data_IF_547896484824
#
_entry.id   IF_547896484824
#
_cell.length_a   1.000
_cell.length_b   1.000
_cell.length_c   1.000
_cell.angle_alpha   90.00
_cell.angle_beta   90.00
_cell.angle_gamma   90.00
#
_symmetry.space_group_name_H-M   'P 1'
#
loop_
_entity.id
_entity.type
_entity.pdbx_description
1 polymer ?
#
# COMPACT_ATOMS: atom_id res chain seq x y z
N UNK A 1 9.00 12.00 -23.00
CA UNK A 1 10.47 11.73 -23.60
C UNK A 1 10.70 12.95 -24.34
N UNK A 2 11.68 12.61 -23.59
CA UNK A 2 12.03 14.93 -23.90
C UNK A 2 13.92 14.44 -25.00
N UNK A 3 13.99 15.58 -26.21
CA UNK A 3 15.50 15.92 -26.44
C UNK A 3 15.57 16.81 -25.52
N UNK A 4 17.18 16.41 -25.39
CA UNK A 4 17.83 17.79 -24.42
C UNK A 4 18.10 18.67 -25.53
N UNK A 5 17.98 20.12 -25.69
CA UNK A 5 18.29 21.19 -26.68
C UNK A 5 19.85 21.53 -27.07
N UNK A 6 20.63 21.32 -28.31
CA UNK A 6 21.58 21.02 -28.79
C UNK A 6 22.74 22.58 -28.05
N UNK A 7 22.58 22.76 -26.69
CA UNK A 7 23.89 23.75 -26.66
C UNK A 7 24.91 22.87 -25.67
N UNK A 8 25.86 22.33 -25.90
CA UNK A 8 26.46 21.38 -24.88
C UNK A 8 27.22 20.60 -26.04
N UNK A 9 28.33 19.65 -25.58
CA UNK A 9 28.70 18.77 -25.86
C UNK A 9 26.89 17.58 -26.14
N UNK A 10 27.31 17.45 -27.65
CA UNK A 10 26.39 16.60 -28.56
C UNK A 10 26.08 15.03 -27.71
N UNK A 11 24.68 14.87 -26.92
CA UNK A 11 24.71 13.94 -26.17
C UNK A 11 24.96 12.97 -27.08
N UNK A 12 25.94 11.81 -27.17
CA UNK A 12 26.17 10.98 -27.68
C UNK A 12 25.06 10.43 -27.98
N UNK A 13 24.84 10.41 -29.14
CA UNK A 13 24.11 9.30 -30.37
C UNK A 13 24.53 7.82 -30.12
N UNK A 14 25.26 7.28 -29.64
CA UNK A 14 26.13 6.51 -29.46
C UNK A 14 26.36 6.03 -28.06
N UNK A 15 25.63 6.23 -26.74
CA UNK A 15 25.51 5.81 -25.35
C UNK A 15 24.69 4.89 -25.87
N UNK A 16 24.89 3.76 -24.29
CA UNK A 16 24.44 2.60 -23.68
C UNK A 16 23.72 3.33 -22.52
N UNK A 17 22.93 2.77 -21.97
CA UNK A 17 22.14 3.39 -20.75
C UNK A 17 23.14 3.59 -19.89
N UNK A 18 22.98 5.33 -19.39
CA UNK A 18 23.78 5.65 -18.02
C UNK A 18 22.77 5.71 -17.51
N UNK A 19 23.43 6.11 -16.22
CA UNK A 19 22.83 6.99 -14.59
C UNK A 19 23.00 8.19 -14.76
N UNK A 20 22.26 9.09 -14.68
CA UNK A 20 22.03 10.77 -14.54
C UNK A 20 21.97 11.34 -14.17
N UNK A 21 21.95 12.15 -13.57
CA UNK A 21 20.82 13.48 -12.38
C UNK A 21 20.85 14.77 -13.13
N UNK A 22 19.52 14.86 -13.12
CA UNK A 22 19.04 16.59 -13.45
C UNK A 22 18.91 17.06 -11.76
N UNK A 23 19.52 18.34 -12.19
CA UNK A 23 19.73 19.65 -11.09
C UNK A 23 18.68 20.57 -11.84
N UNK A 24 18.34 21.58 -10.93
CA UNK A 24 17.29 22.74 -11.20
C UNK A 24 18.71 23.67 -10.96
N UNK A 25 19.10 24.85 -11.43
CA UNK A 25 19.70 26.17 -10.58
C UNK A 25 18.72 27.19 -10.62
N UNK A 26 17.86 27.37 -9.56
CA UNK A 26 17.23 28.99 -9.36
C UNK A 26 17.72 30.13 -9.30
N UNK A 27 17.28 30.78 -9.99
CA UNK A 27 17.63 32.43 -9.59
C UNK A 27 18.78 32.67 -9.44
N UNK A 28 19.14 33.10 -8.30
CA UNK A 28 20.78 33.89 -8.36
C UNK A 28 21.66 32.92 -7.37
N UNK A 29 21.20 31.56 -7.40
CA UNK A 29 21.73 30.67 -6.83
C UNK A 29 23.13 29.74 -7.76
N UNK A 30 24.18 29.99 -7.05
CA UNK A 30 25.28 29.48 -7.43
C UNK A 30 25.50 27.93 -7.72
N UNK A 31 25.67 27.16 -9.00
CA UNK A 31 25.98 25.63 -8.88
C UNK A 31 26.62 24.55 -8.04
N UNK A 32 27.22 25.67 -7.57
CA UNK A 32 28.24 24.88 -6.31
C UNK A 32 27.39 24.97 -4.74
N UNK A 33 25.85 25.88 -4.73
CA UNK A 33 25.39 25.21 -3.69
C UNK A 33 24.05 24.42 -3.99
N UNK A 34 23.68 25.11 -5.19
CA UNK A 34 22.67 23.81 -5.32
C UNK A 34 23.12 22.25 -5.77
N UNK A 35 24.49 22.06 -6.37
CA UNK A 35 24.69 20.88 -6.05
C UNK A 35 25.02 20.45 -4.93
N UNK A 36 25.65 20.70 -4.33
CA UNK A 36 25.98 20.54 -2.44
C UNK A 36 24.58 20.20 -1.78
N UNK A 37 23.85 21.36 -2.02
CA UNK A 37 22.88 20.37 -1.22
C UNK A 37 21.64 20.02 -1.40
N UNK A 38 21.44 19.42 -3.14
CA UNK A 38 20.52 18.61 -3.54
C UNK A 38 21.22 17.41 -3.48
N UNK A 39 22.54 17.17 -3.41
CA UNK A 39 22.99 15.64 -3.38
C UNK A 39 23.26 15.13 -2.06
N UNK A 40 22.97 16.36 -0.89
CA UNK A 40 22.82 16.25 0.70
C UNK A 40 21.01 15.50 0.90
N UNK A 41 20.26 16.41 0.30
CA UNK A 41 18.91 16.26 0.20
C UNK A 41 18.47 14.77 -0.65
N UNK A 42 19.22 15.02 -1.46
CA UNK A 42 18.96 13.85 -2.69
C UNK A 42 18.74 12.26 -1.60
N UNK A 43 20.25 12.15 -1.14
CA UNK A 43 20.80 11.09 -0.58
C UNK A 43 19.94 10.48 0.76
N UNK A 44 19.21 11.70 1.17
CA UNK A 44 17.99 11.51 2.17
C UNK A 44 16.70 11.02 2.27
N UNK A 45 16.34 12.10 0.76
CA UNK A 45 14.98 11.83 0.87
C UNK A 45 14.33 10.86 0.20
N UNK A 46 15.04 10.26 -0.81
CA UNK A 46 14.83 9.15 -1.58
C UNK A 46 15.76 7.76 -1.89
N UNK A 47 14.65 6.72 -2.12
CA UNK A 47 15.52 5.14 -2.27
C UNK A 47 15.74 4.94 -3.34
N UNK A 48 15.30 5.43 -4.53
CA UNK A 48 16.21 5.79 -6.04
C UNK A 48 17.42 6.30 -6.52
N UNK A 49 17.76 7.29 -6.21
CA UNK A 49 18.69 8.18 -6.31
C UNK A 49 19.74 7.53 -5.72
N UNK A 50 21.34 7.36 -5.77
CA UNK A 50 22.55 6.89 -5.36
C UNK A 50 23.61 8.08 -5.86
N UNK A 51 24.71 8.32 -5.29
CA UNK A 51 25.74 9.04 -6.05
C UNK A 51 25.95 8.30 -7.26
N UNK A 52 25.88 7.02 -7.73
CA UNK A 52 26.25 6.56 -8.80
C UNK A 52 26.05 7.07 -9.97
N UNK A 53 24.24 7.73 -10.28
CA UNK A 53 23.82 8.42 -10.63
C UNK A 53 24.24 9.44 -10.90
N UNK A 54 25.20 10.24 -10.19
CA UNK A 54 26.17 11.21 -10.75
C UNK A 54 27.32 11.16 -11.67
N UNK A 55 27.47 9.87 -12.27
CA UNK A 55 28.15 9.66 -13.67
C UNK A 55 27.86 10.18 -14.91
N UNK A 56 26.67 10.70 -14.91
CA UNK A 56 26.43 11.70 -15.87
C UNK A 56 25.13 12.83 -15.08
N UNK A 57 25.70 14.50 -15.26
CA UNK A 57 24.81 15.25 -14.73
C UNK A 57 24.49 16.21 -15.83
N UNK A 58 22.72 16.52 -15.54
CA UNK A 58 22.18 17.65 -16.53
C UNK A 58 21.84 18.61 -15.39
N UNK A 59 22.05 19.75 -15.71
CA UNK A 59 22.06 21.31 -15.13
C UNK A 59 21.16 22.18 -16.17
N UNK A 60 19.92 22.28 -15.17
CA UNK A 60 18.81 23.20 -15.95
C UNK A 60 19.37 24.81 -15.17
N UNK A 61 19.71 25.45 -16.19
CA UNK A 61 19.51 27.08 -15.81
C UNK A 61 19.20 27.90 -16.90
N UNK A 62 18.39 29.16 -16.10
CA UNK A 62 18.23 30.01 -17.44
C UNK A 62 19.61 31.13 -17.79
N UNK A 63 20.41 30.91 -18.01
CA UNK A 63 21.72 31.37 -18.23
C UNK A 63 23.22 30.41 -17.92
N UNK A 64 23.28 30.38 -19.47
CA UNK A 64 24.49 29.77 -19.83
C UNK A 64 25.95 30.55 -19.74
N UNK A 65 26.10 30.14 -18.21
CA UNK A 65 27.42 30.74 -17.84
C UNK A 65 28.69 29.54 -17.23
N UNK A 66 29.97 30.16 -18.15
CA UNK A 66 31.04 29.43 -18.01
C UNK A 66 31.48 29.01 -16.50
N UNK A 67 30.88 29.57 -15.39
CA UNK A 67 30.88 29.63 -14.08
C UNK A 67 30.13 28.48 -13.43
N UNK A 68 29.07 28.45 -14.17
CA UNK A 68 28.26 27.64 -13.49
C UNK A 68 29.41 26.05 -14.04
N UNK A 69 29.86 25.59 -14.66
CA UNK A 69 30.46 24.67 -15.64
C UNK A 69 31.53 24.52 -14.26
N UNK A 70 32.36 25.23 -13.94
CA UNK A 70 33.59 25.68 -13.15
C UNK A 70 33.05 24.70 -11.85
N UNK A 71 32.23 25.36 -11.40
CA UNK A 71 31.67 25.30 -9.68
C UNK A 71 30.90 23.05 -10.22
N UNK A 72 30.05 23.37 -11.13
CA UNK A 72 29.75 21.54 -11.43
C UNK A 72 30.96 20.90 -11.40
N UNK A 73 31.80 21.05 -11.79
CA UNK A 73 33.69 20.13 -11.99
C UNK A 73 33.85 20.43 -10.75
N UNK A 74 34.29 20.83 -10.05
CA UNK A 74 34.92 21.35 -8.49
C UNK A 74 33.93 20.68 -7.62
N UNK A 75 33.01 21.02 -7.54
CA UNK A 75 31.97 19.92 -6.75
C UNK A 75 31.20 18.21 -7.11
N UNK A 76 31.79 18.21 -8.52
CA UNK A 76 31.46 16.71 -9.12
C UNK A 76 32.97 15.75 -9.06
N UNK A 77 33.47 16.65 -8.66
CA UNK A 77 35.13 15.94 -8.92
C UNK A 77 35.33 14.78 -7.85
N UNK A 78 35.14 14.85 -6.97
CA UNK A 78 35.13 13.21 -6.08
C UNK A 78 34.09 12.11 -6.72
N UNK A 79 33.25 12.20 -7.27
CA UNK A 79 31.99 11.37 -8.07
C UNK A 79 32.82 10.58 -9.18
N UNK A 80 33.93 11.02 -9.78
CA UNK A 80 33.52 10.52 -11.42
C UNK A 80 32.99 10.89 -12.02
N UNK A 81 32.19 11.94 -11.87
CA UNK A 81 31.79 12.39 -13.01
C UNK A 81 32.17 12.61 -14.45
N UNK A 82 31.86 11.68 -15.56
CA UNK A 82 31.83 11.47 -17.04
C UNK A 82 31.71 12.87 -17.44
N UNK A 83 30.74 13.12 -17.55
CA UNK A 83 29.81 14.59 -18.35
C UNK A 83 28.57 15.23 -17.54
N UNK A 84 29.30 16.64 -18.28
CA UNK A 84 28.50 17.58 -17.56
C UNK A 84 27.79 18.28 -18.45
N UNK A 85 26.34 18.55 -18.57
CA UNK A 85 25.43 19.27 -20.05
C UNK A 85 24.58 19.87 -19.16
N UNK A 86 24.40 21.59 -19.82
CA UNK A 86 24.05 22.49 -19.00
C UNK A 86 23.05 22.86 -20.45
N UNK A 87 21.48 22.63 -19.56
CA UNK A 87 20.74 23.35 -20.84
C UNK A 87 19.75 24.62 -19.69
N UNK A 88 19.23 25.48 -20.94
CA UNK A 88 18.69 26.37 -21.21
C UNK A 88 17.32 26.37 -20.99
N UNK A 89 16.56 26.02 -19.51
CA UNK A 89 15.26 26.08 -20.12
C UNK A 89 14.56 27.20 -19.37
N UNK A 90 13.44 27.68 -20.28
CA UNK A 90 12.70 28.94 -20.46
C UNK A 90 11.34 28.33 -20.20
N UNK A 91 10.43 27.38 -20.63
CA UNK A 91 9.92 26.69 -19.69
C UNK A 91 9.70 24.84 -20.03
N UNK A 92 8.92 23.82 -19.46
CA UNK A 92 9.13 22.45 -19.31
C UNK A 92 10.40 21.94 -18.66
N UNK A 93 10.92 22.59 -17.65
CA UNK A 93 11.77 22.16 -17.01
C UNK A 93 11.53 20.41 -16.61
N UNK A 94 12.56 19.94 -16.51
CA UNK A 94 12.20 18.21 -16.28
C UNK A 94 12.29 18.24 -14.39
N UNK A 95 12.06 17.66 -13.77
CA UNK A 95 11.83 17.46 -12.20
C UNK A 95 13.26 16.91 -12.10
N UNK A 96 13.54 17.73 -10.80
CA UNK A 96 15.10 16.90 -10.70
C UNK A 96 15.08 15.42 -10.20
N UNK A 97 15.98 15.05 -10.02
CA UNK A 97 16.31 13.50 -9.33
C UNK A 97 17.09 12.55 -10.64
N UNK A 98 16.95 11.32 -10.23
CA UNK A 98 17.88 10.23 -11.20
C UNK A 98 17.16 10.55 -12.35
N UNK A 99 17.72 9.96 -13.49
CA UNK A 99 17.18 9.16 -14.87
C UNK A 99 18.58 8.74 -15.45
N UNK A 100 17.73 7.74 -16.41
CA UNK A 100 18.61 6.70 -17.17
C UNK A 100 18.50 7.69 -18.23
N UNK A 101 19.85 8.55 -18.92
CA UNK A 101 20.41 8.89 -20.31
C UNK A 101 20.72 7.57 -21.31
N UNK A 102 19.72 7.54 -22.22
CA UNK A 102 19.99 6.53 -23.46
C UNK A 102 19.69 7.49 -24.88
N UNK A 103 20.37 7.17 -25.48
CA UNK A 103 20.76 7.39 -27.43
C UNK A 103 20.28 9.32 -27.07
N UNK A 104 20.83 10.32 -26.12
CA UNK A 104 19.96 11.52 -25.96
C UNK A 104 18.84 11.76 -25.13
N UNK A 105 18.28 10.70 -24.71
CA UNK A 105 17.05 10.90 -24.35
C UNK A 105 17.26 10.67 -22.41
N UNK A 106 16.53 11.41 -21.64
CA UNK A 106 16.38 11.43 -20.19
C UNK A 106 14.89 10.09 -19.96
N UNK A 107 15.04 9.18 -19.37
CA UNK A 107 13.92 8.38 -19.04
C UNK A 107 14.34 8.50 -17.15
N UNK A 108 13.19 8.30 -17.11
CA UNK A 108 12.77 8.48 -15.26
C UNK A 108 13.41 6.79 -14.65
N UNK A 109 14.02 6.72 -13.83
CA UNK A 109 14.47 6.05 -13.07
C UNK A 109 12.97 5.68 -11.95
N UNK A 110 13.25 3.52 -11.93
CA UNK A 110 12.46 3.38 -10.99
C UNK A 110 13.10 2.27 -10.71
N UNK A 111 13.17 1.80 -9.40
CA UNK A 111 13.75 1.31 -7.88
C UNK A 111 12.40 -0.13 -8.71
N UNK A 112 13.63 -1.57 -8.30
CA UNK A 112 12.15 -2.42 -8.72
C UNK A 112 12.75 -3.54 -7.09
N UNK A 113 11.92 -2.77 -6.28
CA UNK A 113 11.95 -3.98 -4.93
C UNK A 113 11.55 -5.42 -5.75
N UNK A 114 12.12 -5.78 -4.67
CA UNK A 114 11.65 -7.42 -4.71
C UNK A 114 10.14 -7.70 -3.83
N UNK A 115 9.23 -8.31 -4.27
CA UNK A 115 8.17 -8.84 -3.59
C UNK A 115 8.10 -9.94 -2.70
N UNK A 116 9.42 -10.20 -2.02
CA UNK A 116 10.37 -11.45 -1.55
C UNK A 116 8.75 -12.40 -0.19
N UNK A 117 7.76 -11.54 0.29
CA UNK A 117 6.68 -11.62 0.33
C UNK A 117 5.56 -12.15 0.07
N UNK A 118 5.78 -11.81 -1.40
CA UNK A 118 4.23 -12.49 -2.10
C UNK A 118 3.17 -11.67 -1.86
N UNK A 119 3.48 -10.22 -1.60
CA UNK A 119 2.46 -9.36 -0.72
C UNK A 119 1.31 -8.99 -1.73
N UNK A 120 2.03 -8.45 -3.08
CA UNK A 120 1.15 -7.95 -4.51
C UNK A 120 0.41 -9.13 -4.82
N UNK A 121 -0.63 -8.46 -5.56
CA UNK A 121 -1.41 -8.99 -6.91
C UNK A 121 -1.17 -8.86 -8.01
N UNK A 122 -0.74 -7.64 -8.08
CA UNK A 122 -0.16 -6.68 -9.32
C UNK A 122 0.52 -5.23 -9.21
N UNK A 123 1.67 -5.43 -9.62
CA UNK A 123 2.41 -4.17 -9.35
C UNK A 123 2.04 -3.09 -10.30
N UNK A 124 2.28 -1.88 -9.82
CA UNK A 124 2.16 -0.47 -10.96
C UNK A 124 2.68 0.43 -11.36
N UNK A 125 2.63 0.72 -12.52
CA UNK A 125 3.99 1.52 -12.84
C UNK A 125 3.25 2.76 -13.49
N UNK A 126 3.12 4.08 -12.51
CA UNK A 126 2.39 5.47 -13.51
C UNK A 126 2.85 5.59 -15.04
N UNK A 127 1.83 5.25 -15.43
CA UNK A 127 1.64 6.14 -17.09
C UNK A 127 2.05 7.43 -16.96
N UNK A 128 2.85 7.85 -17.91
CA UNK A 128 2.82 9.06 -18.26
C UNK A 128 2.05 10.21 -19.33
N UNK A 129 1.56 11.01 -19.00
CA UNK A 129 1.95 12.37 -20.43
C UNK A 129 3.20 13.26 -19.22
N UNK A 130 3.74 14.11 -20.20
CA UNK A 130 5.15 14.52 -19.46
C UNK A 130 5.10 15.73 -18.88
N UNK A 131 3.64 16.44 -18.51
CA UNK A 131 3.55 17.18 -17.76
C UNK A 131 3.17 17.13 -16.49
N UNK A 132 3.44 16.92 -15.70
CA UNK A 132 3.45 16.20 -13.94
C UNK A 132 2.26 16.86 -13.43
N UNK A 133 0.94 16.02 -13.53
CA UNK A 133 -0.20 15.89 -12.95
C UNK A 133 -1.09 14.89 -12.89
N UNK A 134 -0.82 14.46 -11.89
CA UNK A 134 -1.03 12.57 -11.94
C UNK A 134 -2.53 12.43 -11.59
N UNK A 135 -3.26 12.82 -12.82
CA UNK A 135 -4.65 12.38 -12.71
C UNK A 135 -4.51 10.49 -13.16
N UNK A 136 -4.89 9.73 -12.16
CA UNK A 136 -5.09 8.18 -13.00
C UNK A 136 -6.38 8.40 -13.10
N UNK A 137 -7.02 9.59 -14.42
CA UNK A 137 -8.06 9.53 -14.33
C UNK A 137 -8.66 8.78 -15.55
N UNK A 138 -8.05 8.50 -16.16
CA UNK A 138 -8.18 7.73 -17.71
C UNK A 138 -7.45 6.39 -17.50
N UNK A 139 -8.57 5.29 -18.31
CA UNK A 139 -7.91 3.70 -18.75
C UNK A 139 -7.24 3.48 -19.52
N UNK A 140 -6.08 3.25 -18.85
CA UNK A 140 -4.55 3.38 -19.34
C UNK A 140 -3.15 3.71 -18.09
N UNK A 141 -3.80 4.46 -17.01
CA UNK A 141 -2.67 5.34 -16.33
C UNK A 141 -1.73 4.37 -15.53
N UNK A 142 -2.25 3.01 -15.52
CA UNK A 142 -1.35 2.16 -14.42
C UNK A 142 -1.22 0.88 -15.69
N UNK A 143 -0.05 0.73 -15.98
CA UNK A 143 0.22 -0.68 -16.16
C UNK A 143 0.68 -1.96 -15.67
N UNK A 144 0.00 -2.93 -15.44
CA UNK A 144 0.13 -4.03 -14.33
C UNK A 144 0.51 -5.23 -15.81
N UNK A 145 1.73 -5.61 -15.66
CA UNK A 145 2.59 -6.77 -16.48
C UNK A 145 2.22 -7.86 -15.91
N UNK A 146 1.19 -8.59 -14.57
CA UNK A 146 0.99 -9.58 -14.64
C UNK A 146 -0.72 -9.88 -13.96
N UNK A 147 -1.39 -8.93 -14.18
CA UNK A 147 -2.93 -9.19 -14.06
C UNK A 147 -3.49 -11.02 -13.87
N UNK A 148 -2.94 -11.62 -14.98
CA UNK A 148 -3.75 -12.80 -15.60
C UNK A 148 -3.63 -14.16 -14.88
N UNK A 149 -1.99 -13.68 -14.32
CA UNK A 149 -1.19 -14.47 -13.43
C UNK A 149 -0.12 -13.81 -12.49
N UNK A 150 -1.01 -13.55 -11.45
CA UNK A 150 -0.38 -12.69 -10.26
C UNK A 150 1.12 -13.76 -9.31
N UNK A 151 2.05 -13.65 -9.75
CA UNK A 151 3.31 -14.28 -9.12
C UNK A 151 4.53 -12.59 -9.35
N UNK A 152 3.73 -11.72 -8.79
CA UNK A 152 4.76 -10.25 -9.39
C UNK A 152 5.99 -10.65 -8.16
N UNK A 153 7.37 -10.50 -8.83
CA UNK A 153 8.57 -11.13 -8.48
C UNK A 153 9.51 -9.47 -8.19
N UNK A 154 8.68 -8.58 -8.51
CA UNK A 154 9.03 -7.20 -8.54
C UNK A 154 7.96 -6.12 -8.49
N UNK A 155 8.26 -4.96 -7.75
CA UNK A 155 7.56 -3.92 -7.22
C UNK A 155 8.16 -2.41 -8.28
N UNK A 156 8.20 -1.79 -8.97
CA UNK A 156 8.46 -0.51 -9.76
C UNK A 156 8.03 0.59 -8.69
N UNK A 157 8.90 1.10 -8.32
CA UNK A 157 8.88 2.39 -7.82
C UNK A 157 9.37 3.76 -8.29
N UNK A 158 8.85 5.14 -8.33
CA UNK A 158 9.62 6.14 -8.56
C UNK A 158 10.30 6.92 -7.81
N UNK A 159 11.42 7.26 -8.22
CA UNK A 159 11.75 8.22 -7.23
C UNK A 159 10.97 9.60 -6.53
N UNK A 160 11.14 9.75 -5.19
CA UNK A 160 10.18 10.62 -4.36
C UNK A 160 10.83 11.92 -4.98
N UNK A 161 11.74 12.22 -5.69
CA UNK A 161 12.42 13.34 -6.24
C UNK A 161 11.63 14.32 -7.59
N UNK A 162 10.63 13.25 -8.00
CA UNK A 162 10.13 13.66 -9.29
C UNK A 162 8.49 14.76 -9.08
N UNK A 163 8.47 14.72 -7.10
CA UNK A 163 6.92 14.95 -6.84
C UNK A 163 7.79 15.77 -4.96
N UNK A 164 7.66 17.60 -5.49
CA UNK A 164 7.34 18.08 -4.52
C UNK A 164 6.03 18.77 -3.90
N UNK A 165 5.75 18.07 -3.06
CA UNK A 165 4.83 18.77 -1.89
C UNK A 165 4.64 20.30 -2.05
N UNK A 166 3.27 20.30 -2.38
CA UNK A 166 2.74 21.81 -2.61
C UNK A 166 1.32 21.38 -1.66
N UNK A 167 0.89 22.89 -1.40
CA UNK A 167 -0.11 23.24 -0.65
C UNK A 167 -1.00 22.63 -1.06
N UNK A 168 -2.06 21.80 -2.67
CA UNK A 168 -2.42 21.38 -3.21
C UNK A 168 -2.48 19.85 -3.64
N UNK A 169 -1.01 19.19 -3.59
CA UNK A 169 -0.64 18.16 -3.41
C UNK A 169 0.38 17.73 -2.41
N UNK A 170 -0.16 17.51 -1.05
CA UNK A 170 0.77 17.49 -0.27
C UNK A 170 1.41 15.98 0.52
N UNK A 171 1.00 15.22 -0.28
CA UNK A 171 1.85 14.06 -0.25
C UNK A 171 2.34 13.39 -0.86
N UNK A 172 2.86 14.58 -2.51
CA UNK A 172 3.26 14.10 -3.70
C UNK A 172 4.53 13.41 -3.42
N UNK A 173 4.97 12.30 -3.60
CA UNK A 173 5.98 11.36 -3.74
C UNK A 173 5.45 10.04 -2.59
N UNK A 174 4.57 10.48 -1.78
CA UNK A 174 4.27 9.13 -0.82
C UNK A 174 3.26 8.14 -1.37
N UNK A 175 4.12 7.04 -1.70
CA UNK A 175 4.02 6.16 -2.40
C UNK A 175 3.37 4.96 -1.29
N UNK A 176 2.16 4.30 -1.80
CA UNK A 176 1.14 3.56 -1.72
C UNK A 176 0.74 2.55 -2.17
N UNK A 177 0.36 0.92 -1.49
CA UNK A 177 0.22 -0.02 -2.52
C UNK A 177 -1.50 -0.39 -1.76
N UNK A 178 -2.29 -0.48 -2.61
CA UNK A 178 -3.88 -0.25 -2.92
C UNK A 178 -4.44 -1.76 -2.21
N UNK A 179 -5.38 -2.40 -1.24
CA UNK A 179 -5.88 -3.64 -1.14
C UNK A 179 -6.65 -3.79 -2.52
N UNK A 180 -6.74 -5.11 -2.82
CA UNK A 180 -7.44 -5.60 -4.16
C UNK A 180 -9.08 -5.78 -3.97
N UNK A 181 -9.49 -4.82 -2.99
CA UNK A 181 -10.72 -4.50 -2.96
C UNK A 181 -11.22 -3.37 -3.25
N UNK A 182 -10.41 -2.15 -3.69
CA UNK A 182 -10.25 -0.94 -3.73
C UNK A 182 -10.40 -0.89 -5.32
N UNK A 183 -11.39 -0.55 -6.22
CA UNK A 183 -10.70 0.23 -7.31
C UNK A 183 -9.90 0.82 -7.94
N UNK A 184 -9.54 0.65 -8.88
CA UNK A 184 -8.36 0.98 -9.72
C UNK A 184 -8.57 1.19 -11.07
N UNK A 185 -8.68 2.57 -11.74
CA UNK A 185 -8.86 2.73 -13.12
C UNK A 185 -8.11 2.29 -13.89
N UNK A 186 -8.32 1.58 -15.01
CA UNK A 186 -7.72 0.70 -16.10
C UNK A 186 -6.92 -1.12 -15.25
N UNK A 187 -7.34 -0.65 -14.20
CA UNK A 187 -6.61 -2.42 -13.56
C UNK A 187 -7.94 -3.15 -13.05
N UNK A 188 -7.82 -4.42 -12.87
CA UNK A 188 -8.94 -5.15 -12.40
C UNK A 188 -9.44 -4.93 -10.81
N UNK A 189 -10.04 -5.25 -10.35
CA UNK A 189 -10.34 -5.69 -9.22
C UNK A 189 -10.96 -6.69 -8.47
N UNK A 190 -9.51 -8.20 -8.13
CA UNK A 190 -10.00 -9.46 -8.20
C UNK A 190 -10.42 -9.73 -6.72
N UNK A 191 -10.57 -9.20 -5.68
CA UNK A 191 -11.01 -9.83 -4.03
C UNK A 191 -10.29 -10.82 -3.83
N UNK A 192 -8.68 -11.00 -4.39
CA UNK A 192 -8.44 -11.84 -4.44
C UNK A 192 -9.24 -13.52 -5.02
N UNK A 193 -9.87 -13.65 -6.19
CA UNK A 193 -10.48 -14.28 -6.42
C UNK A 193 -10.48 -14.41 -7.80
N UNK A 194 -9.52 -15.63 -8.53
CA UNK A 194 -9.29 -15.65 -10.03
C UNK A 194 -10.92 -15.65 -10.74
N UNK A 195 -11.92 -16.24 -9.93
CA UNK A 195 -12.89 -16.20 -10.76
C UNK A 195 -13.63 -14.84 -10.48
N UNK A 196 -13.90 -13.97 -10.28
CA UNK A 196 -14.02 -12.51 -10.02
C UNK A 196 -13.33 -11.54 -10.89
N UNK A 197 -12.19 -11.66 -10.80
CA UNK A 197 -11.30 -11.32 -12.01
C UNK A 197 -11.06 -11.59 -12.97
N UNK A 198 -11.97 -12.70 -13.46
CA UNK A 198 -12.04 -13.33 -14.83
C UNK A 198 -13.28 -12.54 -15.21
N UNK A 199 -14.90 -12.69 -14.48
CA UNK A 199 -16.06 -11.88 -14.87
C UNK A 199 -15.66 -11.17 -15.12
N UNK A 200 -14.78 -10.19 -14.18
CA UNK A 200 -14.81 -8.83 -14.52
C UNK A 200 -13.83 -8.19 -15.19
N UNK A 201 -14.15 -7.19 -15.54
CA UNK A 201 -12.86 -5.98 -17.03
C UNK A 201 -12.50 -5.58 -16.20
N UNK A 202 -11.39 -4.77 -16.80
CA UNK A 202 -10.83 -3.47 -15.78
C UNK A 202 -11.32 -2.60 -15.39
N UNK A 203 -11.48 -1.67 -14.24
CA UNK A 203 -12.43 -0.64 -13.82
C UNK A 203 -12.19 0.63 -14.63
N UNK A 204 -13.70 0.97 -14.88
CA UNK A 204 -13.03 2.67 -15.48
C UNK A 204 -13.36 3.52 -14.38
N UNK A 205 -13.39 3.02 -13.22
CA UNK A 205 -13.62 4.35 -12.47
C UNK A 205 -12.27 4.17 -10.92
N UNK A 206 -11.62 4.86 -10.31
CA UNK A 206 -11.25 4.44 -9.36
C UNK A 206 -12.67 4.75 -7.69
N UNK A 207 -12.16 3.97 -6.90
CA UNK A 207 -13.11 4.08 -6.03
C UNK A 207 -12.92 5.28 -5.08
N UNK A 208 -13.51 5.84 -4.56
CA UNK A 208 -14.03 7.12 -4.28
C UNK A 208 -12.62 7.78 -2.77
N UNK A 209 -12.11 6.87 -2.08
CA UNK A 209 -11.07 6.96 -1.34
C UNK A 209 -9.58 6.91 -2.13
N UNK A 210 -9.39 5.78 -2.94
CA UNK A 210 -8.55 6.37 -4.04
C UNK A 210 -8.20 7.39 -4.42
N UNK A 211 -9.40 8.12 -5.40
CA UNK A 211 -9.71 9.44 -5.80
C UNK A 211 -8.90 10.25 -5.18
N UNK A 212 -9.33 10.25 -3.91
CA UNK A 212 -8.99 11.28 -2.48
C UNK A 212 -7.27 10.98 -2.56
N UNK A 213 -6.73 9.88 -2.36
CA UNK A 213 -5.23 10.05 -2.08
C UNK A 213 -4.99 10.51 -3.60
N UNK A 214 -5.33 10.25 -4.50
CA UNK A 214 -4.23 10.69 -5.61
C UNK A 214 -4.46 12.21 -6.26
N UNK A 215 -5.81 12.68 -5.54
CA UNK A 215 -5.48 13.82 -5.59
C UNK A 215 -5.00 15.23 -4.67
N UNK A 216 -4.40 14.32 -3.43
CA UNK A 216 -3.69 14.61 -2.56
C UNK A 216 -1.80 14.24 -3.01
N UNK A 217 -1.38 13.60 -3.65
CA UNK A 217 -0.22 13.60 -4.33
C UNK A 217 -0.06 12.19 -4.24
N UNK A 218 -0.53 11.33 -3.50
CA UNK A 218 0.04 9.84 -3.58
C UNK A 218 0.06 9.05 -5.00
N UNK A 219 1.22 8.30 -4.80
CA UNK A 219 1.60 7.40 -5.82
C UNK A 219 1.02 6.12 -5.69
N UNK A 220 0.16 5.33 -6.75
CA UNK A 220 -0.47 3.94 -6.24
C UNK A 220 0.89 2.83 -6.67
N UNK A 221 1.84 2.09 -6.10
CA UNK A 221 2.46 1.54 -6.65
C UNK A 221 2.28 -0.36 -6.99
N UNK A 222 0.98 -0.44 -6.71
CA UNK A 222 0.58 -1.84 -6.68
C UNK A 222 -0.90 -2.00 -6.04
N UNK A 223 -1.46 -3.00 -6.52
CA UNK A 223 -2.61 -3.79 -5.66
C UNK A 223 -2.32 -4.65 -4.99
N UNK A 224 -2.68 -4.87 -3.68
CA UNK A 224 -2.28 -5.46 -2.54
C UNK A 224 -2.91 -6.93 -2.53
N UNK A 225 -2.75 -8.09 -1.80
CA UNK A 225 -3.65 -9.03 -1.59
C UNK A 225 -4.39 -8.69 -0.35
N UNK A 226 -5.18 -9.69 -0.94
CA UNK A 226 -6.37 -10.01 0.07
C UNK A 226 -6.54 -11.37 0.48
N UNK A 227 -7.65 -11.29 1.77
CA UNK A 227 -8.03 -12.74 1.66
C UNK A 227 -9.55 -12.89 1.05
N UNK A 228 -9.92 -14.12 0.20
CA UNK A 228 -10.92 -13.96 -0.61
C UNK A 228 -11.87 -13.13 -0.69
N UNK A 229 -12.24 -11.97 -0.94
CA UNK A 229 -13.55 -11.29 -0.72
C UNK A 229 -13.71 -10.89 0.56
N UNK A 230 -12.31 -10.40 1.10
CA UNK A 230 -11.88 -9.83 2.28
C UNK A 230 -13.01 -10.64 3.70
N UNK A 231 -12.97 -11.70 2.96
CA UNK A 231 -13.40 -12.70 4.29
C UNK A 231 -12.32 -14.04 4.94
N UNK A 232 -12.87 -14.40 5.82
CA UNK A 232 -11.75 -15.17 6.59
C UNK A 232 -11.28 -15.72 5.82
N UNK A 233 -9.83 -16.46 5.98
CA UNK A 233 -8.66 -17.60 5.70
C UNK A 233 -7.60 -17.83 6.32
N UNK A 234 -7.47 -18.92 7.24
CA UNK A 234 -5.93 -19.61 7.37
C UNK A 234 -5.07 -19.48 6.78
N UNK A 235 -4.39 -19.18 6.66
CA UNK A 235 -3.02 -19.62 5.72
C UNK A 235 -2.61 -21.57 5.97
N UNK A 236 -2.06 -22.31 5.03
CA UNK A 236 -2.27 -21.97 3.57
C UNK A 236 -3.25 -22.85 3.39
N UNK A 237 -3.89 -23.62 4.16
CA UNK A 237 -5.21 -24.32 3.78
C UNK A 237 -6.20 -23.80 2.90
N UNK A 238 -6.90 -23.05 3.37
CA UNK A 238 -7.96 -22.04 2.93
C UNK A 238 -7.45 -21.13 2.02
N UNK A 239 -6.54 -21.05 1.85
CA UNK A 239 -5.88 -20.08 0.32
C UNK A 239 -6.30 -21.19 -0.54
N UNK A 240 -7.63 -20.42 -1.51
CA UNK A 240 -7.99 -21.66 -2.68
C UNK A 240 -7.57 -21.09 -4.36
N UNK A 241 -6.99 -19.55 -4.19
CA UNK A 241 -6.53 -19.24 -5.65
C UNK A 241 -5.20 -18.23 -5.42
N UNK A 242 -4.93 -17.58 -4.41
CA UNK A 242 -3.61 -17.04 -4.03
C UNK A 242 -2.93 -17.19 -2.66
N UNK A 243 -1.81 -17.76 -2.53
CA UNK A 243 -1.51 -17.74 -1.66
C UNK A 243 -1.17 -16.56 -0.43
N UNK A 244 -1.29 -16.80 0.80
CA UNK A 244 -1.14 -16.14 1.58
C UNK A 244 0.51 -15.43 1.76
N UNK A 245 0.45 -14.36 1.83
CA UNK A 245 1.43 -13.23 1.83
C UNK A 245 2.46 -14.23 2.74
N UNK A 246 4.06 -14.12 2.75
CA UNK A 246 4.94 -14.63 4.02
C UNK A 246 4.87 -13.50 4.86
N UNK A 247 5.17 -13.88 6.46
CA UNK A 247 5.04 -12.76 7.50
C UNK A 247 6.60 -12.18 7.41
N UNK A 248 7.10 -11.01 7.25
CA UNK A 248 8.74 -10.88 7.32
C UNK A 248 8.98 -10.66 8.30
N UNK A 249 8.26 -11.26 9.04
CA UNK A 249 8.88 -11.17 10.44
C UNK A 249 8.66 -12.71 11.03
N UNK A 250 9.24 -13.29 12.06
CA UNK A 250 9.53 -14.17 12.59
C UNK A 250 9.69 -15.43 11.87
N UNK A 251 11.36 -15.19 11.10
CA UNK A 251 11.73 -15.88 10.07
C UNK A 251 10.81 -16.11 8.68
N UNK A 252 9.73 -15.29 8.84
CA UNK A 252 8.91 -15.34 7.15
C UNK A 252 7.60 -16.40 7.68
N UNK A 253 7.52 -17.29 8.63
CA UNK A 253 5.95 -18.33 9.23
C UNK A 253 5.32 -17.91 10.05
N UNK A 254 5.24 -17.10 10.46
CA UNK A 254 4.09 -15.81 11.35
C UNK A 254 3.24 -15.98 9.74
N UNK A 255 1.47 -16.09 10.41
CA UNK A 255 0.42 -15.43 9.80
C UNK A 255 0.59 -14.02 9.06
N UNK A 256 0.40 -13.77 8.44
CA UNK A 256 0.26 -12.45 7.93
C UNK A 256 -1.13 -11.56 8.55
N UNK A 257 -1.80 -12.68 8.95
CA UNK A 257 -3.48 -12.60 9.02
C UNK A 257 -4.43 -12.25 8.17
N UNK A 258 -5.72 -11.77 8.30
CA UNK A 258 -6.48 -11.20 7.16
C UNK A 258 -7.45 -9.98 7.75
N UNK A 259 -8.28 -9.55 6.80
CA UNK A 259 -8.00 -9.61 5.71
C UNK A 259 -6.87 -9.03 4.39
N UNK A 260 -6.50 -7.69 5.38
CA UNK A 260 -5.32 -6.83 4.52
C UNK A 260 -4.32 -7.65 4.42
N UNK A 261 -3.99 -8.93 4.10
CA UNK A 261 -2.88 -9.81 4.55
C UNK A 261 -1.43 -8.99 3.86
N UNK A 262 -1.98 -8.85 2.72
CA UNK A 262 -0.68 -7.83 1.46
C UNK A 262 0.03 -6.77 2.20
N UNK A 263 -1.28 -5.76 2.64
CA UNK A 263 -0.57 -4.49 3.48
C UNK A 263 -0.01 -4.83 4.21
N UNK A 264 -0.70 -5.53 5.24
CA UNK A 264 0.44 -6.26 6.12
C UNK A 264 1.55 -6.30 6.35
N UNK A 265 1.98 -7.64 4.91
CA UNK A 265 2.87 -8.27 4.84
C UNK A 265 3.94 -7.02 4.21
N UNK A 266 3.67 -6.40 2.93
CA UNK A 266 4.11 -4.98 2.43
C UNK A 266 4.61 -4.14 3.38
N UNK A 267 4.12 -3.74 4.48
CA UNK A 267 4.65 -2.69 5.33
C UNK A 267 5.57 -3.22 6.73
N UNK A 268 4.91 -4.80 7.02
CA UNK A 268 5.53 -5.30 8.26
C UNK A 268 7.27 -5.40 8.31
N UNK A 269 8.11 -4.93 7.47
CA UNK A 269 9.06 -5.20 7.87
C UNK A 269 9.82 -4.57 8.98
N UNK A 270 9.11 -3.23 9.52
CA UNK A 270 9.32 -2.75 10.62
C UNK A 270 8.03 -2.57 11.44
N UNK A 271 7.00 -3.01 11.33
CA UNK A 271 5.30 -2.94 12.36
C UNK A 271 4.92 -3.92 12.55
N UNK A 272 3.90 -3.78 13.79
CA UNK A 272 2.83 -4.79 13.87
C UNK A 272 1.85 -3.82 14.18
N UNK A 273 0.45 -3.77 13.98
CA UNK A 273 -0.85 -3.55 14.13
C UNK A 273 -1.56 -2.82 13.02
N UNK A 274 -3.08 -2.71 13.15
CA UNK A 274 -4.04 -2.44 12.55
C UNK A 274 -4.76 -1.37 11.94
N UNK A 275 -5.58 -1.50 10.62
CA UNK A 275 -5.96 -0.50 9.75
C UNK A 275 -5.10 1.06 9.10
N UNK A 276 -4.91 0.73 7.78
CA UNK A 276 -4.05 1.54 7.58
C UNK A 276 -2.27 1.34 7.65
N UNK A 277 -1.90 0.79 6.85
CA UNK A 277 -0.56 -0.09 7.36
C UNK A 277 0.51 0.89 6.90
N UNK A 278 1.41 1.73 7.66
CA UNK A 278 2.39 2.60 7.39
C UNK A 278 4.14 2.00 7.70
N UNK A 279 5.05 2.17 7.38
CA UNK A 279 6.31 1.76 8.43
C UNK A 279 6.87 2.59 9.46
N UNK A 280 6.17 3.90 9.58
CA UNK A 280 6.61 4.50 10.70
C UNK A 280 4.90 5.44 10.85
N UNK A 281 5.27 6.04 12.17
CA UNK A 281 4.34 7.25 13.34
C UNK A 281 3.80 7.78 12.08
N UNK A 282 4.95 8.73 11.43
CA UNK A 282 4.92 9.71 10.64
C UNK A 282 4.09 9.56 9.21
N UNK A 283 4.66 8.23 8.88
CA UNK A 283 3.66 8.00 7.78
C UNK A 283 1.96 7.28 7.85
N UNK A 284 2.16 6.70 9.15
CA UNK A 284 0.83 6.55 9.64
C UNK A 284 0.17 8.31 9.58
N UNK A 285 0.32 8.73 10.53
CA UNK A 285 -0.12 10.06 10.68
C UNK A 285 -0.71 10.73 9.28
N UNK A 286 0.08 11.04 8.56
CA UNK A 286 0.25 11.25 6.78
C UNK A 286 -1.31 10.59 6.44
N UNK A 287 -1.13 9.49 6.61
CA UNK A 287 -2.50 8.98 6.07
C UNK A 287 -3.47 8.80 6.58
N UNK A 288 -3.68 8.74 7.90
CA UNK A 288 -5.15 9.06 8.89
C UNK A 288 -5.19 10.44 8.75
N UNK A 289 -4.50 11.40 8.56
CA UNK A 289 -5.49 12.91 8.16
C UNK A 289 -6.29 12.56 6.61
N UNK A 290 -4.93 11.86 5.72
CA UNK A 290 -5.90 12.45 4.50
C UNK A 290 -6.99 11.35 4.64
N UNK A 291 -7.31 10.57 4.81
CA UNK A 291 -8.56 9.48 5.21
C UNK A 291 -9.70 10.08 5.81
N UNK A 292 -9.55 10.48 7.43
CA UNK A 292 -9.78 10.61 8.65
C UNK A 292 -10.04 12.54 8.86
N UNK A 293 -9.07 13.16 8.34
CA UNK A 293 -8.89 14.43 8.60
C UNK A 293 -9.17 15.74 7.55
N UNK A 294 -8.60 16.71 7.83
CA UNK A 294 -8.22 17.43 6.98
C UNK A 294 -6.52 18.16 7.21
N UNK A 295 -6.28 18.48 5.87
CA UNK A 295 -4.55 18.72 6.15
C UNK A 295 -4.52 20.23 6.92
N UNK A 296 -5.57 21.05 6.77
CA UNK A 296 -5.56 22.59 8.10
C UNK A 296 -5.60 21.84 9.95
N UNK A 297 -5.70 20.10 9.99
CA UNK A 297 -5.73 19.94 11.24
C UNK A 297 -4.51 20.11 11.96
N UNK A 298 -4.96 21.07 13.22
CA UNK A 298 -3.63 21.01 13.86
C UNK A 298 -2.88 19.43 14.48
N UNK A 299 -1.66 19.78 14.50
CA UNK A 299 -0.79 18.34 15.23
C UNK A 299 -1.62 18.48 16.64
N UNK A 300 -1.87 16.72 16.98
CA UNK A 300 -2.79 16.83 18.35
C UNK A 300 -2.62 18.00 19.18
N UNK A 301 -3.10 18.27 19.76
CA UNK A 301 -2.73 19.53 20.26
C UNK A 301 -2.54 18.71 21.97
N UNK A 302 -3.33 18.05 22.25
CA UNK A 302 -3.02 17.81 23.56
C UNK A 302 -2.76 15.88 23.38
N UNK A 303 -1.89 15.53 24.55
CA UNK A 303 -1.16 13.63 25.11
C UNK A 303 -2.62 13.41 25.63
N UNK A 304 -3.19 12.22 25.78
CA UNK A 304 -4.02 11.26 26.31
C UNK A 304 -3.88 11.61 27.64
N UNK A 305 -5.12 12.12 28.61
CA UNK A 305 -4.65 12.39 29.72
C UNK A 305 -5.03 10.82 30.59
N UNK A 306 -5.43 10.07 30.04
CA UNK A 306 -5.96 8.55 30.62
C UNK A 306 -5.48 7.21 29.86
N UNK A 307 -4.97 6.42 30.95
CA UNK A 307 -4.92 5.02 29.82
C UNK A 307 -5.97 4.02 30.53
N UNK A 308 -6.80 3.33 29.57
CA UNK A 308 -7.85 2.70 30.00
C UNK A 308 -7.49 1.41 30.14
N UNK A 309 -7.12 0.20 31.11
CA UNK A 309 -6.64 -1.16 31.09
C UNK A 309 -7.83 -2.33 31.48
N UNK A 310 -8.09 -2.71 30.22
CA UNK A 310 -9.17 -3.69 30.57
C UNK A 310 -8.69 -4.97 30.91
N UNK A 311 -9.06 -5.65 32.43
CA UNK A 311 -8.14 -6.90 32.85
C UNK A 311 -8.57 -7.51 32.52
N UNK A 312 -9.95 -8.02 31.93
CA UNK A 312 -10.07 -9.55 30.98
C UNK A 312 -9.18 -9.80 29.71
N UNK A 313 -8.67 -8.96 29.31
CA UNK A 313 -7.71 -9.10 28.08
C UNK A 313 -6.06 -8.98 28.66
N UNK A 314 -5.80 -8.38 29.02
CA UNK A 314 -4.16 -8.37 30.09
C UNK A 314 -4.05 -9.21 30.91
N UNK A 315 -4.84 -10.03 31.36
CA UNK A 315 -4.37 -11.28 32.75
C UNK A 315 -3.08 -10.49 33.39
N UNK A 316 -3.12 -10.60 34.82
CA UNK A 316 -2.07 -10.46 35.63
C UNK A 316 -0.94 -11.65 35.01
N UNK A 317 -0.40 -12.01 34.55
CA UNK A 317 1.04 -12.82 34.02
C UNK A 317 1.32 -13.86 34.05
N UNK A 318 1.87 -14.42 32.87
CA UNK A 318 2.97 -15.32 33.05
C UNK A 318 3.92 -16.03 31.82
N UNK A 319 3.13 -14.78 30.61
CA UNK A 319 4.33 -14.94 29.20
C UNK A 319 4.79 -14.15 28.91
N UNK A 320 6.05 -13.92 28.03
CA UNK A 320 7.28 -13.35 27.43
C UNK A 320 6.32 -12.08 26.67
N UNK A 321 5.12 -12.22 26.04
CA UNK A 321 4.11 -11.32 25.45
C UNK A 321 3.84 -10.52 26.40
N UNK A 322 3.21 -11.12 27.68
CA UNK A 322 2.37 -10.07 28.66
C UNK A 322 3.81 -8.89 29.39
N UNK A 323 4.77 -9.49 29.53
CA UNK A 323 5.56 -8.73 29.56
C UNK A 323 6.29 -7.83 29.29
N UNK A 324 6.28 -7.76 27.69
CA UNK A 324 6.56 -6.87 26.79
C UNK A 324 5.74 -5.81 26.42
N UNK A 325 4.10 -6.30 26.45
CA UNK A 325 2.92 -5.28 26.66
C UNK A 325 3.07 -4.26 27.79
N UNK A 326 3.50 -4.98 28.82
CA UNK A 326 3.11 -4.47 30.43
C UNK A 326 4.63 -3.29 30.32
N UNK A 327 5.63 -3.80 29.64
CA UNK A 327 6.90 -2.32 29.69
C UNK A 327 6.67 -1.42 29.08
N UNK A 328 5.24 -1.90 27.96
CA UNK A 328 5.44 -0.99 27.33
C UNK A 328 3.90 0.03 27.86
N UNK A 329 3.16 -0.20 28.17
CA UNK A 329 2.07 0.14 29.23
C UNK A 329 3.09 1.30 30.35
N UNK A 330 3.90 0.47 30.65
CA UNK A 330 4.49 1.38 31.51
C UNK A 330 5.26 2.36 30.93
N UNK A 331 6.06 2.08 29.92
CA UNK A 331 6.68 3.64 29.73
C UNK A 331 5.98 4.86 28.76
N UNK A 332 4.24 3.62 28.41
CA UNK A 332 3.18 4.60 28.05
C UNK A 332 2.89 5.89 29.05
N UNK A 333 2.83 5.24 30.74
CA UNK A 333 2.10 6.08 31.44
C UNK A 333 3.42 7.05 31.78
N UNK A 334 4.93 6.85 31.56
CA UNK A 334 5.35 7.44 32.14
C UNK A 334 6.07 8.76 31.03
N UNK A 335 5.49 8.33 30.19
CA UNK A 335 5.78 9.53 29.03
C UNK A 335 4.74 10.71 28.89
N UNK A 336 3.21 10.08 29.67
CA UNK A 336 1.95 10.92 29.46
C UNK A 336 2.09 11.44 30.55
N UNK A 337 2.54 10.89 31.79
CA UNK A 337 2.05 11.24 33.17
C UNK A 337 1.38 10.78 34.11
N UNK A 338 0.71 9.95 33.65
CA UNK A 338 -0.96 9.50 34.22
C UNK A 338 -0.55 7.76 34.40
N UNK A 339 -1.34 7.50 35.17
CA UNK A 339 -1.23 6.03 36.02
C UNK A 339 -2.30 5.57 34.89
N UNK A 340 -2.27 4.25 34.75
CA UNK A 340 -3.60 3.14 34.21
C UNK A 340 -4.88 3.50 34.93
N UNK A 341 -5.67 3.28 34.71
CA UNK A 341 -7.19 2.79 35.43
C UNK A 341 -7.38 1.75 34.83
N UNK A 342 -7.61 0.72 35.66
CA UNK A 342 -8.01 -0.54 35.56
C UNK A 342 -9.56 -0.69 35.62
N UNK A 343 -10.01 -1.25 34.88
CA UNK A 343 -11.74 -1.52 34.29
C UNK A 343 -11.86 -3.19 34.29
N UNK A 344 -13.16 -3.31 34.57
CA UNK A 344 -13.91 -4.68 34.63
C UNK A 344 -14.68 -4.40 33.44
N UNK A 345 -14.44 -4.96 32.29
CA UNK A 345 -15.55 -5.17 31.35
C UNK A 345 -16.59 -5.84 31.93
N UNK A 346 -16.50 -6.64 32.39
CA UNK A 346 -17.74 -7.91 32.65
C UNK A 346 -18.55 -7.06 34.25
N UNK A 347 -17.81 -6.53 34.98
CA UNK A 347 -18.60 -5.63 36.24
C UNK A 347 -19.52 -4.35 35.45
N UNK A 348 -18.70 -4.20 34.45
CA UNK A 348 -19.75 -2.80 33.28
C UNK A 348 -20.88 -3.57 32.63
N UNK A 349 -20.59 -4.78 31.96
CA UNK A 349 -21.48 -5.51 31.16
C UNK A 349 -22.58 -5.97 32.16
N UNK A 350 -22.37 -6.27 33.74
CA UNK A 350 -23.50 -6.71 34.73
C UNK A 350 -24.34 -5.68 34.53
N UNK A 351 -23.95 -4.36 34.38
CA UNK A 351 -24.89 -3.30 35.22
C UNK A 351 -25.52 -2.68 34.08
N UNK A 352 -24.44 -2.88 32.76
CA UNK A 352 -25.21 -1.63 31.39
C UNK A 352 -25.67 -2.76 30.40
N UNK A 353 -25.66 -4.11 30.47
CA UNK A 353 -26.15 -5.28 29.33
C UNK A 353 -27.55 -4.43 28.62
N UNK A 354 -27.63 -4.95 27.51
CA UNK A 354 -28.66 -4.22 26.78
C UNK A 354 -30.19 -5.58 27.12
N UNK A 355 -29.86 -6.30 27.73
CA UNK A 355 -30.54 -7.48 27.59
C UNK A 355 -30.79 -8.27 29.18
N UNK A 356 -31.91 -9.11 28.95
CA UNK A 356 -32.34 -9.12 30.89
C UNK A 356 -31.69 -10.42 30.87
N UNK A 357 -32.01 -11.41 30.04
CA UNK A 357 -30.59 -12.73 30.53
C UNK A 357 -29.24 -12.52 30.81
N UNK A 358 -29.29 -13.38 31.89
CA UNK A 358 -28.13 -13.61 32.38
C UNK A 358 -26.92 -14.35 31.68
N UNK A 359 -26.66 -13.65 30.36
CA UNK A 359 -25.46 -13.96 29.11
C UNK A 359 -24.18 -12.96 29.86
N UNK A 360 -22.93 -13.53 29.13
CA UNK A 360 -21.37 -12.73 29.41
C UNK A 360 -21.91 -11.90 28.26
N UNK A 361 -21.03 -11.15 28.27
CA UNK A 361 -20.50 -10.30 27.44
C UNK A 361 -19.75 -10.84 25.83
N UNK A 362 -18.65 -12.06 26.40
CA UNK A 362 -18.59 -12.91 25.65
C UNK A 362 -19.08 -13.91 24.58
N UNK A 363 -20.71 -14.55 24.89
CA UNK A 363 -21.89 -14.96 24.83
C UNK A 363 -22.63 -14.21 24.16
N UNK A 364 -22.72 -12.85 24.34
CA UNK A 364 -23.46 -12.23 23.99
C UNK A 364 -23.01 -11.67 22.14
N UNK A 365 -21.42 -11.34 22.16
CA UNK A 365 -20.93 -10.46 21.01
C UNK A 365 -20.47 -12.20 20.03
N UNK A 366 -20.48 -12.98 20.62
CA UNK A 366 -20.19 -14.25 19.69
C UNK A 366 -20.03 -14.27 18.59
N UNK A 367 -21.69 -14.10 18.12
CA UNK A 367 -21.96 -14.41 16.83
C UNK A 367 -22.24 -13.08 15.90
N UNK A 368 -21.85 -11.46 16.67
CA UNK A 368 -22.57 -10.93 16.36
C UNK A 368 -21.91 -10.21 14.86
N UNK A 369 -20.51 -10.51 14.21
CA UNK A 369 -20.56 -10.27 12.62
C UNK A 369 -21.38 -10.97 11.65
N UNK A 370 -21.30 -12.65 12.25
CA UNK A 370 -21.99 -13.44 11.68
C UNK A 370 -23.18 -12.98 11.02
N UNK A 371 -24.36 -12.88 12.34
CA UNK A 371 -25.81 -11.99 12.22
C UNK A 371 -26.29 -10.65 11.28
N UNK A 372 -24.35 -9.67 11.79
CA UNK A 372 -25.43 -8.66 11.46
C UNK A 372 -24.41 -8.84 9.38
N UNK A 373 -23.65 -9.29 9.41
CA UNK A 373 -22.62 -8.97 7.71
C UNK A 373 -23.24 -10.39 7.18
N UNK A 374 -23.19 -11.38 7.60
CA UNK A 374 -23.91 -12.12 6.47
C UNK A 374 -24.27 -12.61 5.77
N UNK A 375 -25.90 -11.95 6.59
CA UNK A 375 -26.96 -11.90 5.42
C UNK A 375 -26.72 -10.86 4.16
N UNK A 376 -26.23 -9.87 4.31
CA UNK A 376 -25.86 -8.95 3.19
C UNK A 376 -24.88 -9.03 2.26
N UNK A 377 -23.74 -9.92 2.63
CA UNK A 377 -22.73 -10.34 1.91
C UNK A 377 -22.89 -11.54 1.31
N UNK A 378 -24.38 -12.38 1.33
CA UNK A 378 -24.85 -13.06 0.83
C UNK A 378 -26.02 -12.98 -0.20
N UNK A 379 -26.79 -11.73 -0.02
CA UNK A 379 -27.89 -11.25 -0.39
C UNK A 379 -27.56 -10.48 -1.49
N UNK A 380 -26.61 -9.64 -1.60
CA UNK A 380 -26.55 -8.34 -1.73
C UNK A 380 -24.64 -8.66 -2.94
N UNK A 381 -23.98 -9.96 -3.09
CA UNK A 381 -22.78 -9.95 -3.35
C UNK A 381 -22.68 -11.27 -3.89
N UNK A 382 -22.35 -12.08 -2.70
CA UNK A 382 -22.05 -13.65 -3.16
C UNK A 382 -23.02 -14.53 -3.78
N UNK A 383 -24.22 -14.63 -3.99
CA UNK A 383 -25.01 -14.88 -4.44
C UNK A 383 -25.48 -14.70 -5.94
N UNK A 384 -25.25 -13.13 -6.21
CA UNK A 384 -25.48 -12.88 -7.50
C UNK A 384 -24.06 -13.30 -8.22
N UNK A 385 -22.97 -13.16 -7.43
CA UNK A 385 -21.88 -13.06 -8.48
C UNK A 385 -21.63 -14.69 -8.56
N UNK A 386 -22.30 -15.60 -7.82
CA UNK A 386 -21.87 -17.17 -8.23
C UNK A 386 -23.06 -17.46 -9.61
N UNK A 387 -24.12 -16.99 -9.05
CA UNK A 387 -25.22 -17.15 -10.47
C UNK A 387 -24.55 -16.33 -11.88
N UNK A 388 -24.16 -15.37 -11.83
CA UNK A 388 -23.89 -14.32 -12.91
C UNK A 388 -22.23 -15.62 -13.54
N UNK A 389 -21.40 -15.82 -12.52
CA UNK A 389 -20.17 -16.93 -12.80
C UNK A 389 -20.89 -17.78 -13.86
N UNK A 390 -21.82 -18.63 -13.02
CA UNK A 390 -22.14 -20.11 -13.52
C UNK A 390 -22.99 -19.66 -15.00
N UNK A 391 -23.69 -18.64 -15.24
CA UNK A 391 -24.29 -18.52 -16.59
C UNK A 391 -23.28 -18.38 -17.36
N UNK A 392 -22.12 -17.67 -17.48
CA UNK A 392 -21.29 -17.20 -18.15
C UNK A 392 -20.74 -18.28 -17.96
N UNK A 393 -20.10 -19.05 -17.25
CA UNK A 393 -19.00 -20.23 -17.38
C UNK A 393 -19.26 -21.89 -17.89
N UNK A 394 -20.74 -21.97 -17.32
CA UNK A 394 -20.99 -23.13 -17.18
C UNK A 394 -20.81 -24.13 -15.63
N UNK A 395 -19.93 -23.06 -14.93
CA UNK A 395 -19.71 -24.10 -13.27
C UNK A 395 -19.43 -22.98 -12.13
N UNK A 396 -19.48 -23.85 -11.30
CA UNK A 396 -19.61 -22.70 -10.13
C UNK A 396 -17.56 -22.08 -9.65
N UNK A 397 -17.80 -21.02 -8.95
CA UNK A 397 -16.25 -20.50 -9.07
C UNK A 397 -15.38 -21.28 -8.03
N UNK A 398 -14.35 -21.27 -7.34
CA UNK A 398 -13.33 -21.38 -6.36
C UNK A 398 -13.93 -20.77 -5.09
N UNK A 399 -14.66 -21.27 -4.27
CA UNK A 399 -15.04 -20.61 -3.18
C UNK A 399 -13.50 -20.86 -1.98
N UNK A 400 -13.14 -20.07 -1.12
CA UNK A 400 -12.45 -20.58 0.18
C UNK A 400 -13.72 -21.46 1.08
N UNK A 401 -13.21 -22.32 1.86
CA UNK A 401 -13.99 -23.07 3.14
C UNK A 401 -15.04 -21.89 3.58
N UNK A 402 -14.61 -20.85 4.21
CA UNK A 402 -15.48 -19.96 4.91
C UNK A 402 -16.93 -19.40 3.63
N UNK A 403 -16.54 -19.13 2.98
CA UNK A 403 -17.58 -18.89 1.57
C UNK A 403 -18.47 -19.68 1.53
N UNK A 404 -17.90 -21.61 1.07
CA UNK A 404 -18.27 -22.49 0.75
C UNK A 404 -19.67 -22.52 2.02
N UNK A 405 -19.13 -22.58 3.27
CA UNK A 405 -19.82 -22.26 4.89
C UNK A 405 -21.07 -21.59 4.77
N UNK A 406 -20.76 -20.12 4.14
CA UNK A 406 -21.47 -19.18 4.43
C UNK A 406 -22.81 -19.52 3.26
N UNK A 407 -22.09 -19.78 2.64
CA UNK A 407 -23.15 -20.79 0.84
C UNK A 407 -24.23 -21.70 1.30
N UNK A 408 -23.45 -22.42 1.94
CA UNK A 408 -24.23 -23.37 2.54
C UNK A 408 -24.92 -22.90 3.80
N UNK A 409 -24.92 -22.53 4.43
CA UNK A 409 -25.75 -22.05 5.96
C UNK A 409 -26.58 -21.11 5.15
N UNK A 410 -26.50 -20.13 4.35
CA UNK A 410 -27.93 -19.34 3.65
C UNK A 410 -28.43 -19.88 2.99
N UNK A 411 -28.42 -21.42 2.22
CA UNK A 411 -29.30 -21.73 1.47
C UNK A 411 -30.08 -22.95 2.67
N UNK A 412 -29.72 -23.28 3.52
CA UNK A 412 -30.36 -24.11 4.77
C UNK A 412 -31.11 -23.11 5.17
N UNK A 413 -31.02 -22.10 5.52
CA UNK A 413 -31.76 -21.14 6.55
C UNK A 413 -32.86 -20.67 6.02
N UNK A 414 -32.53 -20.51 4.45
CA UNK A 414 -34.16 -19.82 3.92
C UNK A 414 -34.83 -21.06 3.35
N UNK A 415 -34.14 -22.71 3.52
CA UNK A 415 -34.98 -23.41 3.44
C UNK A 415 -36.24 -23.90 4.48
N UNK A 416 -35.37 -23.81 5.88
CA UNK A 416 -36.14 -23.92 7.16
C UNK A 416 -36.13 -22.55 7.81
N UNK A 417 -36.68 -22.70 8.48
CA UNK A 417 -37.02 -21.54 9.26
C UNK A 417 -36.46 -22.17 10.78
N UNK A 418 -35.24 -22.20 10.80
CA UNK A 418 -34.75 -23.49 12.31
C UNK A 418 -33.98 -22.28 12.65
N UNK A 419 -33.60 -22.65 14.27
CA UNK A 419 -32.68 -22.23 15.22
C UNK A 419 -31.69 -21.79 15.65
N UNK A 420 -31.34 -20.99 16.32
CA UNK A 420 -30.21 -20.09 16.50
C UNK A 420 -28.95 -21.07 17.17
N UNK A 421 -28.72 -22.15 16.37
CA UNK A 421 -27.20 -23.31 16.87
C UNK A 421 -26.62 -23.44 15.19
N UNK A 422 -25.58 -22.57 15.10
CA UNK A 422 -24.75 -22.73 14.10
C UNK A 422 -23.71 -24.42 14.65
N UNK A 423 -23.42 -24.82 13.44
CA UNK A 423 -22.99 -26.35 13.96
C UNK A 423 -21.36 -26.29 13.64
N UNK A 424 -20.67 -26.44 14.60
CA UNK A 424 -19.11 -26.64 14.42
C UNK A 424 -18.63 -27.33 13.53
N UNK A 425 -19.13 -28.35 13.21
CA UNK A 425 -18.73 -29.49 12.67
C UNK A 425 -18.15 -29.70 10.45
N UNK A 426 -18.53 -28.66 10.41
CA UNK A 426 -18.66 -28.39 9.00
C UNK A 426 -17.60 -28.72 8.54
N UNK A 427 -16.46 -28.38 9.06
CA UNK A 427 -15.24 -28.16 8.21
C UNK A 427 -14.79 -29.57 7.75
N UNK A 428 -15.01 -30.78 8.64
CA UNK A 428 -14.72 -31.91 8.75
C UNK A 428 -15.13 -32.89 7.75
N UNK A 429 -16.36 -32.28 7.11
CA UNK A 429 -17.15 -33.57 6.40
C UNK A 429 -16.95 -33.05 4.37
N UNK A 430 -16.64 -31.23 4.38
CA UNK A 430 -16.72 -30.78 3.39
C UNK A 430 -15.30 -30.35 2.10
N UNK A 431 -14.48 -30.87 2.43
CA UNK A 431 -13.13 -31.24 2.19
C UNK A 431 -12.95 -31.38 0.57
N UNK A 432 -13.46 -30.55 -0.15
CA UNK A 432 -13.21 -30.56 -1.44
C UNK A 432 -14.30 -31.70 -2.21
N UNK A 433 -15.33 -31.25 -3.14
CA UNK A 433 -15.95 -32.50 -4.39
C UNK A 433 -14.68 -33.60 -4.69
N UNK A 434 -14.75 -34.74 -4.85
CA UNK A 434 -14.06 -35.77 -4.90
C UNK A 434 -14.06 -35.18 -6.91
N UNK A 435 -12.49 -35.68 -7.44
CA UNK A 435 -12.50 -35.48 -8.39
C UNK A 435 -12.85 -36.56 -9.53
N UNK A 436 -14.26 -36.40 -10.06
CA UNK A 436 -14.86 -36.99 -11.02
C UNK A 436 -14.17 -37.35 -12.53
N UNK A 437 -12.90 -36.87 -12.58
CA UNK A 437 -12.31 -37.07 -13.73
C UNK A 437 -10.30 -37.39 -13.28
N UNK A 438 -10.47 -38.81 -13.75
CA UNK A 438 -9.15 -39.51 -13.47
C UNK A 438 -8.33 -39.12 -14.67
#
# INVERSE_FOLDING_TARGET
>A
MHQVPEQGDPIGVNQMTAPCTVFTIHGSSTAKEVLSESIERFGRLDDVWSPDFLQNVVLQSLSSQESIRKDAEDILRPYNTSSIYITSVSSGALNEGPYFLNMGRLHPAYRLYPDYAGAFIAPTVPTEDPYWSVKLAHPGDAAAYGETYPSSLTVAVPSRLYHSPTPENPFAGTRVGVKDIMDLCGLRTGASSRAYTQLLGPRTENAEVIQKLLGLGFIVVGKLKTTQFADSEWPTCDYVDYHAPFNPRADGYQTTSGSSCGSAAAVASLADTVGGFARDATSFAKLSRALYGSINDPPFSKKPSKVLYPVEYWSETSTEHDAVLESFIVKLERHLGVERTRISLEEIWATTKPVHENITMKEYLEHVFEWAGNPSQWKDFLSPFITEYRNTYGRDPALNPQLQYKRFVMLFSLQKKVSRKCDSNWRTEQRLPPNDNG
#
